data_IF_850788620616
#
_entry.id   IF_850788620616
#
_cell.length_a   1.000
_cell.length_b   1.000
_cell.length_c   1.000
_cell.angle_alpha   90.00
_cell.angle_beta   90.00
_cell.angle_gamma   90.00
#
_symmetry.space_group_name_H-M   'P 1'
#
loop_
_entity.id
_entity.type
_entity.pdbx_description
1 polymer ?
#
# COMPACT_ATOMS: atom_id res chain seq x y z
N UNK A 1 35.49 -63.57 20.32
CA UNK A 1 33.83 -63.38 21.09
C UNK A 1 32.87 -63.19 19.98
N UNK A 2 32.15 -64.80 19.48
CA UNK A 2 31.14 -64.72 18.43
C UNK A 2 30.08 -64.21 19.04
N UNK A 3 29.67 -63.03 18.01
CA UNK A 3 28.10 -62.43 18.13
C UNK A 3 27.43 -63.12 16.82
N UNK A 4 26.75 -64.44 17.29
CA UNK A 4 25.55 -65.14 16.89
C UNK A 4 25.02 -64.08 15.92
N UNK A 5 24.85 -64.43 14.46
CA UNK A 5 23.78 -63.24 13.55
C UNK A 5 22.70 -63.81 13.18
N UNK A 6 22.35 -64.93 14.27
CA UNK A 6 21.12 -65.77 13.15
C UNK A 6 20.00 -66.02 13.04
N UNK A 7 18.90 -65.08 14.07
CA UNK A 7 17.74 -65.39 14.85
C UNK A 7 16.85 -64.19 14.76
N UNK A 8 17.09 -63.24 14.13
CA UNK A 8 16.34 -62.13 13.98
C UNK A 8 15.57 -61.86 12.40
N UNK A 9 15.26 -63.10 11.71
CA UNK A 9 15.16 -62.95 10.42
C UNK A 9 13.77 -63.89 9.88
N UNK A 10 13.14 -64.09 10.81
CA UNK A 10 11.43 -64.30 11.35
C UNK A 10 10.30 -63.50 11.11
N UNK A 11 9.84 -62.94 9.74
CA UNK A 11 8.91 -62.70 9.75
C UNK A 11 8.87 -60.72 9.51
N UNK A 12 9.33 -60.64 8.47
CA UNK A 12 9.15 -59.45 7.71
C UNK A 12 7.83 -59.82 6.70
N UNK A 13 7.04 -58.82 6.69
CA UNK A 13 5.96 -59.66 5.84
C UNK A 13 6.15 -59.22 4.34
N UNK A 14 6.67 -60.25 3.59
CA UNK A 14 7.05 -59.59 2.45
C UNK A 14 5.65 -59.28 1.27
N UNK A 15 5.84 -58.43 1.47
CA UNK A 15 5.00 -57.82 0.86
C UNK A 15 4.85 -57.79 -0.90
N UNK A 16 4.92 -58.97 -1.56
CA UNK A 16 5.65 -59.20 -3.36
C UNK A 16 4.26 -57.92 -3.75
N UNK A 17 4.80 -57.23 -4.85
CA UNK A 17 3.89 -56.58 -6.13
C UNK A 17 3.52 -57.89 -6.87
N UNK A 18 3.84 -58.70 -7.00
CA UNK A 18 3.70 -59.51 -8.44
C UNK A 18 3.21 -60.78 -7.04
N UNK A 19 1.94 -60.77 -7.02
CA UNK A 19 1.59 -62.12 -5.91
C UNK A 19 0.03 -62.83 -6.60
N UNK A 20 0.34 -63.54 -7.42
CA UNK A 20 -1.21 -64.38 -7.10
C UNK A 20 -0.63 -65.70 -5.92
N UNK A 21 -1.70 -66.06 -4.95
CA UNK A 21 -1.99 -66.79 -3.81
C UNK A 21 -0.92 -67.88 -4.06
N UNK A 22 -0.93 -68.73 -5.08
CA UNK A 22 -0.02 -69.82 -5.92
C UNK A 22 1.49 -69.49 -5.47
N UNK A 23 1.85 -68.24 -6.08
CA UNK A 23 3.43 -67.98 -6.00
C UNK A 23 4.04 -67.73 -5.05
N UNK A 24 2.95 -67.38 -3.64
CA UNK A 24 3.34 -67.15 -2.66
C UNK A 24 4.29 -68.55 -1.64
N UNK A 25 3.29 -69.17 -2.11
CA UNK A 25 3.80 -70.58 -1.05
C UNK A 25 4.93 -71.28 -1.94
N UNK A 26 5.21 -71.10 -3.46
CA UNK A 26 6.17 -72.14 -4.15
C UNK A 26 7.42 -71.41 -3.57
N UNK A 27 7.72 -69.79 -3.79
CA UNK A 27 8.53 -69.36 -3.12
C UNK A 27 8.82 -69.38 -1.91
N UNK A 28 8.39 -69.48 -0.63
CA UNK A 28 8.68 -69.91 0.46
C UNK A 28 9.44 -71.30 0.81
N UNK A 29 8.94 -72.45 0.26
CA UNK A 29 9.29 -73.68 0.21
C UNK A 29 10.63 -74.06 -0.30
N UNK A 30 11.39 -73.36 -1.01
CA UNK A 30 12.26 -74.10 -1.58
C UNK A 30 13.61 -72.73 -1.77
N UNK A 31 14.99 -73.39 -0.91
CA UNK A 31 15.99 -72.67 -1.09
C UNK A 31 16.52 -72.38 -2.70
N UNK A 32 15.88 -71.86 -3.31
CA UNK A 32 16.22 -72.06 -5.27
C UNK A 32 16.92 -70.18 -5.38
N UNK A 33 17.83 -70.34 -5.71
CA UNK A 33 18.66 -68.83 -6.31
C UNK A 33 17.77 -68.18 -7.08
N UNK A 34 16.76 -68.62 -8.23
CA UNK A 34 15.99 -67.82 -8.48
C UNK A 34 14.53 -66.89 -7.50
N UNK A 35 14.31 -67.60 -6.69
CA UNK A 35 13.80 -67.11 -5.39
C UNK A 35 14.19 -66.07 -4.76
N UNK A 36 15.65 -66.14 -4.23
CA UNK A 36 16.56 -64.70 -3.78
C UNK A 36 16.61 -63.85 -4.49
N UNK A 37 16.67 -64.20 -5.94
CA UNK A 37 16.95 -63.00 -6.85
C UNK A 37 15.62 -62.62 -7.24
N UNK A 38 14.09 -62.96 -7.25
CA UNK A 38 12.50 -62.35 -7.52
C UNK A 38 12.49 -61.89 -6.23
N UNK A 39 13.12 -61.86 -4.98
CA UNK A 39 12.83 -61.14 -3.42
C UNK A 39 14.34 -59.93 -3.41
N UNK A 40 15.24 -60.40 -4.64
CA UNK A 40 15.75 -59.25 -4.56
C UNK A 40 15.32 -58.22 -5.52
N UNK A 41 14.64 -58.40 -6.59
CA UNK A 41 14.28 -57.44 -7.30
C UNK A 41 12.96 -56.59 -6.57
N UNK A 42 12.30 -57.50 -6.43
CA UNK A 42 10.79 -57.11 -5.55
C UNK A 42 10.76 -55.61 -4.78
N UNK A 43 12.55 -56.09 -3.74
CA UNK A 43 13.16 -54.92 -2.59
C UNK A 43 13.59 -53.65 -2.94
N UNK A 44 14.70 -54.23 -4.53
CA UNK A 44 14.20 -52.95 -5.33
C UNK A 44 13.94 -51.91 -5.88
N UNK A 45 12.11 -52.74 -6.34
CA UNK A 45 11.43 -52.06 -6.75
C UNK A 45 10.56 -51.37 -5.24
N UNK A 46 10.70 -51.79 -4.56
CA UNK A 46 10.01 -51.10 -3.45
C UNK A 46 10.79 -50.13 -3.06
N UNK A 47 12.24 -50.05 -2.65
CA UNK A 47 12.91 -48.95 -2.82
C UNK A 47 13.17 -48.15 -3.60
N UNK A 48 12.40 -48.37 -5.17
CA UNK A 48 12.38 -47.47 -5.91
C UNK A 48 11.00 -46.57 -5.81
N UNK A 49 9.74 -47.44 -5.68
CA UNK A 49 8.91 -46.73 -5.40
C UNK A 49 8.39 -46.16 -4.15
N UNK A 50 9.37 -46.09 -3.12
CA UNK A 50 9.47 -45.29 -1.70
C UNK A 50 10.36 -44.07 -2.35
N UNK A 51 10.84 -44.39 -2.92
CA UNK A 51 11.96 -43.02 -3.41
C UNK A 51 11.32 -42.01 -4.05
N UNK A 52 10.18 -42.59 -5.52
CA UNK A 52 9.43 -42.35 -6.00
C UNK A 52 8.45 -41.34 -5.52
N UNK A 53 7.71 -42.15 -3.97
CA UNK A 53 6.70 -41.30 -3.48
C UNK A 53 7.48 -40.29 -2.57
N UNK A 54 8.76 -40.67 -2.01
CA UNK A 54 9.29 -39.35 -1.26
C UNK A 54 9.70 -38.22 -2.39
N UNK A 55 9.91 -38.47 -3.20
CA UNK A 55 10.28 -37.09 -4.27
C UNK A 55 8.76 -36.63 -4.45
N UNK A 56 8.18 -37.20 -4.84
CA UNK A 56 6.56 -36.60 -5.05
C UNK A 56 6.12 -35.95 -4.09
N UNK A 57 5.88 -36.66 -2.77
CA UNK A 57 6.23 -35.49 -1.79
C UNK A 57 6.84 -34.16 -1.97
N UNK A 58 8.21 -34.62 -1.94
CA UNK A 58 8.82 -33.22 -1.76
C UNK A 58 8.66 -32.58 -2.74
N UNK A 59 8.42 -32.49 -4.06
CA UNK A 59 7.56 -31.93 -5.47
C UNK A 59 6.27 -31.27 -4.96
N UNK A 60 5.05 -31.96 -4.35
CA UNK A 60 3.87 -31.45 -3.91
C UNK A 60 3.96 -30.52 -2.66
N UNK A 61 5.06 -30.37 -1.78
CA UNK A 61 5.32 -29.46 -1.01
C UNK A 61 5.98 -28.09 -1.56
N UNK A 62 7.18 -28.45 -2.63
CA UNK A 62 7.72 -27.60 -3.01
C UNK A 62 6.55 -26.88 -4.04
N UNK A 63 5.78 -27.32 -4.99
CA UNK A 63 4.24 -26.76 -5.40
C UNK A 63 3.81 -25.78 -4.25
N UNK A 64 3.20 -26.64 -3.60
CA UNK A 64 1.93 -25.75 -2.47
C UNK A 64 2.70 -23.96 -1.70
N UNK A 65 4.06 -24.58 -1.73
CA UNK A 65 4.79 -23.35 -1.30
C UNK A 65 4.81 -22.04 -2.34
N UNK A 66 5.05 -22.67 -3.63
CA UNK A 66 5.09 -21.58 -5.34
C UNK A 66 3.14 -21.25 -5.03
N UNK A 67 2.65 -21.87 -5.13
CA UNK A 67 1.12 -21.73 -4.80
C UNK A 67 0.97 -20.22 -3.73
N UNK A 68 1.38 -20.55 -2.37
CA UNK A 68 0.87 -19.15 -1.56
C UNK A 68 1.95 -18.45 -1.33
N UNK A 69 3.50 -18.82 -2.20
CA UNK A 69 4.25 -17.65 -2.79
C UNK A 69 3.51 -16.74 -3.99
N UNK A 70 3.35 -17.27 -4.87
CA UNK A 70 2.19 -16.28 -6.43
C UNK A 70 1.09 -16.06 -5.75
N UNK A 71 0.22 -15.92 -4.75
CA UNK A 71 -0.93 -15.97 -3.87
C UNK A 71 -0.40 -14.30 -3.63
N UNK A 72 0.42 -13.99 -2.46
CA UNK A 72 1.42 -13.10 -1.94
C UNK A 72 1.51 -12.51 -2.49
N UNK A 73 2.30 -12.51 -3.70
CA UNK A 73 2.82 -11.18 -4.57
C UNK A 73 1.84 -11.06 -5.63
N UNK A 74 1.08 -11.83 -5.87
CA UNK A 74 -0.32 -11.23 -6.33
C UNK A 74 -0.93 -9.88 -5.41
N UNK A 75 -1.96 -10.38 -4.50
CA UNK A 75 -2.22 -9.46 -3.32
C UNK A 75 -0.83 -8.45 -3.17
N UNK A 76 0.24 -8.53 -3.29
CA UNK A 76 0.90 -7.21 -2.63
C UNK A 76 1.19 -6.19 -3.88
N UNK A 77 1.21 -6.91 -5.16
CA UNK A 77 1.18 -6.15 -6.89
C UNK A 77 -0.28 -5.10 -6.79
N UNK A 78 -1.48 -5.94 -6.17
CA UNK A 78 -2.52 -5.07 -6.67
C UNK A 78 -2.78 -3.88 -5.41
N UNK A 79 -2.24 -4.53 -4.10
CA UNK A 79 -2.17 -3.12 -3.30
C UNK A 79 -1.06 -2.06 -4.01
N UNK A 80 0.29 -2.57 -4.09
CA UNK A 80 1.05 -1.64 -4.84
C UNK A 80 0.24 -0.29 -6.47
N UNK A 81 -0.60 -1.45 -7.14
CA UNK A 81 -1.04 -0.79 -7.70
C UNK A 81 -2.67 0.24 -7.45
N UNK A 82 -2.68 -0.29 -6.44
CA UNK A 82 -3.77 0.75 -5.95
C UNK A 82 -3.20 1.91 -5.25
N UNK A 83 -2.25 1.41 -4.42
CA UNK A 83 -1.13 2.89 -3.84
C UNK A 83 -0.69 3.70 -4.89
N UNK A 84 -0.12 3.26 -6.07
CA UNK A 84 0.38 4.26 -7.39
C UNK A 84 -0.99 5.16 -7.97
N UNK A 85 -1.80 4.68 -7.60
CA UNK A 85 -3.21 4.95 -8.57
C UNK A 85 -3.53 6.58 -7.20
N UNK A 86 -3.49 6.04 -6.61
CA UNK A 86 -3.95 7.01 -5.24
C UNK A 86 -2.94 8.43 -5.03
N UNK A 87 -1.66 7.87 -5.14
CA UNK A 87 -0.73 8.93 -5.15
C UNK A 87 -0.74 9.67 -6.37
N UNK A 88 -0.95 9.21 -7.89
CA UNK A 88 -1.34 10.13 -9.15
C UNK A 88 -2.55 11.11 -8.64
N UNK A 89 -3.34 10.80 -8.54
CA UNK A 89 -4.59 11.24 -7.53
C UNK A 89 -4.77 12.54 -7.01
N UNK A 90 -3.80 12.19 -5.97
CA UNK A 90 -3.24 12.98 -4.75
C UNK A 90 -2.47 14.51 -5.30
N UNK A 91 -1.57 13.90 -6.03
CA UNK A 91 -0.60 14.79 -6.72
C UNK A 91 -1.72 15.85 -7.83
N UNK A 92 -2.74 15.17 -8.34
CA UNK A 92 -3.38 16.07 -9.36
C UNK A 92 -4.44 17.14 -8.61
N UNK A 93 -4.87 16.44 -7.39
CA UNK A 93 -5.83 17.00 -6.38
C UNK A 93 -4.54 18.41 -5.66
N UNK A 94 -3.85 17.88 -5.21
CA UNK A 94 -3.01 18.88 -4.98
C UNK A 94 -2.31 19.73 -5.26
N UNK A 95 -1.98 19.59 -6.93
CA UNK A 95 -2.11 20.39 -7.99
C UNK A 95 -3.14 21.58 -8.17
N UNK A 96 -4.23 21.23 -8.12
CA UNK A 96 -5.31 21.79 -8.42
C UNK A 96 -6.06 22.96 -7.12
N UNK A 97 -5.45 22.77 -5.87
CA UNK A 97 -5.31 23.47 -4.90
C UNK A 97 -4.42 24.28 -5.07
N UNK A 98 -3.07 23.95 -5.08
CA UNK A 98 -2.30 24.80 -5.56
C UNK A 98 -2.20 26.09 -6.65
N UNK A 99 -3.24 25.72 -8.02
CA UNK A 99 -4.06 26.42 -8.85
C UNK A 99 -4.59 27.70 -8.06
N UNK A 100 -5.91 26.79 -7.44
CA UNK A 100 -6.70 27.85 -6.70
C UNK A 100 -6.39 29.34 -5.81
N UNK A 101 -4.90 28.43 -5.50
CA UNK A 101 -4.18 29.58 -4.52
C UNK A 101 -3.54 30.68 -5.16
N UNK A 102 -3.09 30.13 -6.56
CA UNK A 102 -2.04 30.94 -7.27
C UNK A 102 -3.15 31.69 -7.72
N UNK A 103 -4.41 31.87 -8.17
CA UNK A 103 -5.24 32.58 -8.74
C UNK A 103 -5.91 33.74 -8.04
N UNK A 104 -5.96 33.01 -6.57
CA UNK A 104 -6.51 33.94 -5.71
C UNK A 104 -5.22 35.65 -5.00
N UNK A 105 -3.89 34.83 -5.22
CA UNK A 105 -3.18 35.85 -4.87
C UNK A 105 -2.82 37.10 -5.50
N UNK A 106 -3.28 37.17 -7.12
CA UNK A 106 -3.24 38.61 -7.36
C UNK A 106 -3.91 39.09 -7.24
N UNK A 107 -5.15 38.68 -6.81
CA UNK A 107 -6.52 39.28 -6.18
C UNK A 107 -6.32 40.05 -4.64
N UNK A 108 -5.67 39.52 -3.91
CA UNK A 108 -5.24 39.72 -2.79
C UNK A 108 -3.72 40.92 -3.16
N UNK A 109 -2.95 40.74 -3.39
CA UNK A 109 -1.99 41.69 -3.56
C UNK A 109 -2.24 42.85 -4.38
N UNK A 110 -3.44 42.84 -5.28
CA UNK A 110 -3.65 43.98 -5.63
C UNK A 110 -4.82 44.69 -4.89
N UNK A 111 -5.40 44.28 -3.77
CA UNK A 111 -6.18 45.33 -3.03
C UNK A 111 -5.46 45.12 -2.20
N UNK A 112 -3.94 44.79 -1.56
CA UNK A 112 -3.13 45.56 -0.70
C UNK A 112 -2.40 47.00 -1.59
N UNK A 113 -2.08 46.64 -2.70
CA UNK A 113 -1.10 47.33 -3.70
C UNK A 113 -2.69 49.00 -3.55
N UNK A 114 -3.50 48.62 -4.00
CA UNK A 114 -4.83 50.13 -4.09
C UNK A 114 -4.78 50.24 -2.94
N UNK A 115 -4.68 49.97 -1.23
CA UNK A 115 -4.97 50.20 -0.03
C UNK A 115 -3.65 51.10 0.06
N UNK A 116 -2.43 50.77 -0.08
CA UNK A 116 -1.40 51.64 -0.05
C UNK A 116 -1.00 52.83 -0.61
N UNK A 117 -1.69 52.42 -1.76
CA UNK A 117 -1.77 53.84 -3.22
C UNK A 117 -2.84 55.12 -2.46
N UNK A 118 -3.84 54.32 -1.97
CA UNK A 118 -4.77 55.41 -1.13
C UNK A 118 -4.01 56.11 -0.46
N UNK A 119 -3.15 54.96 0.95
CA UNK A 119 -2.87 55.78 1.97
C UNK A 119 -1.52 56.80 1.44
N UNK A 120 -0.94 56.46 0.68
CA UNK A 120 0.19 57.85 -0.09
C UNK A 120 -0.70 59.04 -0.61
N UNK A 121 -1.71 58.58 -1.22
CA UNK A 121 -2.20 59.96 -1.47
C UNK A 121 -2.86 60.38 -0.67
N UNK A 122 -3.58 59.62 0.56
CA UNK A 122 -4.06 60.61 1.75
C UNK A 122 -3.06 61.10 2.61
N UNK A 123 -1.40 60.50 3.05
CA UNK A 123 -0.55 61.19 3.37
C UNK A 123 -0.19 62.24 2.32
N UNK A 124 0.11 62.43 1.33
CA UNK A 124 0.17 63.62 0.88
C UNK A 124 -0.81 64.75 1.01
N UNK A 125 -1.88 64.32 0.55
CA UNK A 125 -2.87 65.45 1.24
C UNK A 125 -3.00 66.20 2.57
N UNK A 126 -3.09 65.23 3.51
CA UNK A 126 -3.00 66.04 4.83
C UNK A 126 -1.96 66.85 5.24
N UNK A 127 -0.84 66.59 4.76
CA UNK A 127 0.52 67.11 4.89
C UNK A 127 0.54 68.48 3.97
N UNK A 128 0.27 68.49 2.49
CA UNK A 128 0.17 69.84 1.77
C UNK A 128 -1.10 70.45 2.57
N UNK A 129 -2.15 70.42 3.07
CA UNK A 129 -2.92 71.32 2.83
C UNK A 129 -3.10 71.97 4.64
N UNK A 130 -3.45 73.35 3.95
CA UNK A 130 -3.39 73.82 5.18
C UNK A 130 -4.27 74.29 6.29
N UNK A 131 -4.40 73.04 6.85
CA UNK A 131 -6.15 72.94 7.68
C UNK A 131 -5.74 73.10 9.00
N UNK A 132 -6.51 73.72 9.79
CA UNK A 132 -6.43 73.78 11.30
C UNK A 132 -6.10 72.21 11.85
N UNK A 133 -5.65 72.04 12.47
CA UNK A 133 -4.88 71.06 13.53
C UNK A 133 -6.42 69.72 13.72
N UNK A 134 -7.78 70.66 13.90
CA UNK A 134 -8.83 69.95 14.72
C UNK A 134 -9.59 69.31 13.48
N UNK A 135 -9.45 69.84 11.88
CA UNK A 135 -9.95 69.36 11.70
C UNK A 135 -9.17 67.78 10.14
N UNK A 136 -7.72 68.24 10.20
CA UNK A 136 -6.71 67.13 10.71
C UNK A 136 -7.08 65.94 11.59
N UNK A 137 -7.28 65.83 12.63
CA UNK A 137 -7.95 65.15 13.01
C UNK A 137 -8.61 64.37 12.61
N UNK A 138 -10.09 65.14 12.72
CA UNK A 138 -11.44 65.24 11.98
C UNK A 138 -11.14 63.98 10.96
N UNK A 139 -10.86 63.88 10.15
CA UNK A 139 -10.40 63.89 8.36
C UNK A 139 -9.26 62.09 8.55
N UNK A 140 -8.55 62.24 9.60
CA UNK A 140 -8.01 60.87 9.76
C UNK A 140 -8.40 60.22 10.77
N UNK A 141 -9.36 60.53 11.77
CA UNK A 141 -10.47 59.37 11.99
C UNK A 141 -11.50 58.50 10.99
N UNK A 142 -12.09 59.50 10.19
CA UNK A 142 -12.96 59.05 9.02
C UNK A 142 -12.18 58.83 8.24
N UNK A 143 -11.00 58.86 7.75
CA UNK A 143 -10.19 58.04 6.56
C UNK A 143 -9.67 56.74 7.27
N UNK A 144 -9.32 56.51 8.56
CA UNK A 144 -8.83 55.06 9.37
C UNK A 144 -10.24 54.33 9.74
N UNK A 145 -11.15 54.56 9.98
CA UNK A 145 -12.55 54.08 9.70
C UNK A 145 -13.14 53.57 8.51
N UNK A 146 -12.59 54.35 7.65
CA UNK A 146 -12.90 54.33 6.20
C UNK A 146 -12.44 52.97 5.58
N UNK A 147 -11.17 53.16 5.36
CA UNK A 147 -9.61 52.49 5.58
C UNK A 147 -10.11 50.88 6.32
N UNK A 148 -10.84 50.69 7.35
CA UNK A 148 -10.59 49.85 8.28
C UNK A 148 -11.87 49.04 8.02
N UNK A 149 -12.67 49.87 7.38
CA UNK A 149 -14.36 48.91 6.86
C UNK A 149 -13.74 48.42 5.78
N UNK A 150 -12.96 49.13 4.74
CA UNK A 150 -12.32 48.50 3.20
C UNK A 150 -12.04 47.18 3.37
N UNK A 151 -11.02 47.42 4.19
CA UNK A 151 -9.71 46.33 4.06
C UNK A 151 -10.54 45.22 4.59
N UNK A 152 -11.33 45.41 5.71
CA UNK A 152 -12.14 44.40 6.49
C UNK A 152 -13.05 43.40 5.26
N UNK A 153 -13.61 44.26 4.66
CA UNK A 153 -14.53 43.72 4.09
C UNK A 153 -14.19 43.22 2.77
N UNK A 154 -13.09 43.66 2.31
CA UNK A 154 -12.32 42.83 1.44
C UNK A 154 -11.51 41.40 1.58
N UNK A 155 -10.78 42.08 3.57
CA UNK A 155 -10.19 40.45 3.39
C UNK A 155 -11.33 39.06 4.05
N UNK A 156 -12.40 39.66 4.07
CA UNK A 156 -13.53 38.53 4.58
C UNK A 156 -13.92 38.03 3.31
N UNK A 157 -13.98 38.79 1.97
CA UNK A 157 -14.40 38.08 0.87
C UNK A 157 -13.53 37.53 0.39
N UNK A 158 -11.95 38.05 0.63
CA UNK A 158 -11.02 36.89 0.10
C UNK A 158 -11.00 35.47 0.92
N UNK A 159 -11.23 35.63 2.65
CA UNK A 159 -11.44 34.60 3.57
C UNK A 159 -12.39 33.74 2.91
N UNK A 160 -13.53 34.13 2.75
CA UNK A 160 -14.71 33.54 2.02
C UNK A 160 -14.14 32.71 1.02
N UNK A 161 -13.71 33.04 -0.04
CA UNK A 161 -13.29 32.24 -1.24
C UNK A 161 -12.00 31.71 -0.81
N UNK A 162 -10.97 31.85 -0.08
CA UNK A 162 -10.10 30.10 0.63
C UNK A 162 -10.82 29.63 1.34
N UNK A 163 -12.00 29.63 2.34
CA UNK A 163 -12.58 28.49 3.11
C UNK A 163 -14.05 28.21 3.45
N UNK A 164 -14.86 28.76 2.28
CA UNK A 164 -16.21 28.35 2.40
C UNK A 164 -16.26 27.99 0.22
N UNK A 165 -15.20 27.64 -0.60
CA UNK A 165 -15.15 27.48 -2.02
C UNK A 165 -15.44 25.90 -1.57
N UNK A 166 -16.66 25.60 -2.16
CA UNK A 166 -16.95 24.38 -2.55
C UNK A 166 -16.15 23.43 -2.91
N UNK A 167 -15.59 24.12 -4.09
CA UNK A 167 -14.61 23.19 -4.61
C UNK A 167 -13.36 22.69 -3.99
N UNK A 168 -12.60 24.02 -3.26
CA UNK A 168 -11.58 23.64 -2.11
C UNK A 168 -11.92 22.75 -1.20
N UNK A 169 -13.05 22.63 -0.68
CA UNK A 169 -13.73 21.98 0.91
C UNK A 169 -13.75 20.52 -0.03
N UNK A 170 -14.33 19.88 -1.37
CA UNK A 170 -14.35 18.75 -1.47
C UNK A 170 -13.09 18.56 -2.27
N UNK A 171 -11.96 18.69 -2.55
CA UNK A 171 -10.80 18.79 -2.94
C UNK A 171 -9.81 18.07 -1.28
N UNK A 172 -9.97 18.96 -0.54
CA UNK A 172 -9.47 18.90 0.57
C UNK A 172 -10.04 17.30 1.44
N UNK A 173 -11.88 17.46 1.06
CA UNK A 173 -12.04 15.74 1.10
C UNK A 173 -11.95 14.37 1.15
N UNK A 174 -11.35 15.06 -0.59
CA UNK A 174 -10.96 13.51 -1.79
C UNK A 174 -9.35 13.73 -1.23
N UNK A 175 -8.63 14.48 -0.72
CA UNK A 175 -7.26 14.15 -0.31
C UNK A 175 -7.16 13.45 0.95
N UNK A 176 -8.27 13.86 2.05
CA UNK A 176 -8.31 13.42 3.37
C UNK A 176 -8.66 11.83 3.01
N UNK A 177 -9.50 11.52 2.26
CA UNK A 177 -9.84 10.20 1.71
C UNK A 177 -8.94 9.32 1.16
N UNK A 178 -8.15 9.72 0.26
CA UNK A 178 -6.85 9.31 -0.18
C UNK A 178 -5.77 8.91 0.51
N UNK A 179 -5.91 9.66 1.55
CA UNK A 179 -4.78 9.11 2.62
C UNK A 179 -5.47 8.46 3.62
N UNK A 180 -6.36 8.13 4.14
CA UNK A 180 -6.65 7.21 4.78
C UNK A 180 -6.56 5.74 3.66
N UNK A 181 -6.96 5.65 2.64
CA UNK A 181 -7.25 5.09 1.98
C UNK A 181 -5.65 4.16 2.01
N UNK A 182 -4.62 4.99 1.36
CA UNK A 182 -2.88 4.97 1.87
C UNK A 182 -2.90 4.21 2.97
N UNK A 183 -3.20 4.40 4.51
CA UNK A 183 -2.98 4.35 5.54
C UNK A 183 -3.09 2.58 5.66
N UNK A 184 -5.16 2.83 4.88
CA UNK A 184 -5.18 1.24 4.59
C UNK A 184 -4.59 -0.21 3.82
N UNK A 185 -3.51 0.71 2.54
CA UNK A 185 -3.49 -0.10 2.29
C UNK A 185 -1.91 -0.74 2.71
N UNK A 186 -1.21 0.31 3.46
CA UNK A 186 0.20 0.19 4.30
C UNK A 186 -0.43 -0.51 5.14
N UNK A 187 -1.27 -1.01 6.26
CA UNK A 187 -1.99 -2.10 6.81
C UNK A 187 -1.97 -3.34 6.14
N UNK A 188 -2.53 -2.78 4.99
CA UNK A 188 -2.63 -4.59 4.64
C UNK A 188 -1.32 -4.39 3.57
N UNK A 189 -0.54 -4.17 3.51
CA UNK A 189 1.03 -4.43 3.09
C UNK A 189 1.72 -5.33 4.57
N UNK A 190 1.74 -4.74 5.31
CA UNK A 190 2.71 -4.84 6.51
C UNK A 190 1.71 -6.39 7.13
N UNK A 191 0.99 -6.60 7.02
CA UNK A 191 0.12 -7.74 7.30
C UNK A 191 0.32 -9.12 6.63
N UNK A 192 0.47 -8.56 4.59
CA UNK A 192 0.64 -9.91 4.32
C UNK A 192 2.01 -10.50 4.35
#
# INVERSE_FOLDING_TARGET
MNINMDDENKNIPLKMYFTTNEIKNDIMNKENPSTEYIILQNNKLHMHVKKLENSLNDLETEKNNADDEVDSLTKTRTCLQGYLKNEVEYAVNCKSVAQIYNDQLPKYYNICFKSMMINYIYMILITICPFQLNIKITLTTIYMTTLGYYTGKNLTCIYHAHTKCDVLLKLKEEITKIEKSNMYIQDLIDNI
#
